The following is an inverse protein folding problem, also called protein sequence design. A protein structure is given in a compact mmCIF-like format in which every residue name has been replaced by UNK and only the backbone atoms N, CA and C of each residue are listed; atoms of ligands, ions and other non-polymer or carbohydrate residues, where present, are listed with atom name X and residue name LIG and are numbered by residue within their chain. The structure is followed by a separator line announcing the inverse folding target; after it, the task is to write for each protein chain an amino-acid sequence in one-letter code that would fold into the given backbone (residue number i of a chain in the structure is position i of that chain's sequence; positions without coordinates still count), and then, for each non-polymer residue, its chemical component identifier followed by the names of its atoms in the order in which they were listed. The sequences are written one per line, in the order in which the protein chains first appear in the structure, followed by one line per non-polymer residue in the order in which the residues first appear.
data_IF_138192198251
#
_entry.id   IF_138192198251
#
_cell.length_a   1.000
_cell.length_b   1.000
_cell.length_c   1.000
_cell.angle_alpha   90.00
_cell.angle_beta   90.00
_cell.angle_gamma   90.00
#
_symmetry.space_group_name_H-M   'P 1'
#
loop_
_entity.id
_entity.type
_entity.pdbx_description
1 polymer ?
#
# COMPACT_ATOMS: atom_id res chain seq x y z
N UNK A 1 -47.92 -21.74 -29.39
CA UNK A 1 -47.31 -21.84 -28.30
C UNK A 1 -45.61 -21.58 -28.59
N UNK A 2 -45.59 -20.02 -27.83
CA UNK A 2 -44.23 -19.27 -28.46
C UNK A 2 -43.29 -20.25 -28.43
N UNK A 3 -42.16 -20.30 -28.79
CA UNK A 3 -40.98 -21.29 -27.80
C UNK A 3 -40.06 -19.86 -27.56
N UNK A 4 -40.01 -18.33 -27.69
CA UNK A 4 -39.69 -17.61 -27.04
C UNK A 4 -40.12 -17.07 -26.26
N UNK A 5 -41.14 -16.98 -25.68
CA UNK A 5 -42.08 -17.34 -24.04
C UNK A 5 -41.41 -18.59 -23.25
N UNK A 6 -41.08 -19.44 -23.81
CA UNK A 6 -40.54 -20.54 -23.25
C UNK A 6 -38.39 -20.56 -22.65
N UNK A 7 -37.91 -19.82 -23.72
CA UNK A 7 -36.39 -19.32 -23.35
C UNK A 7 -36.82 -18.43 -22.52
N UNK A 8 -37.38 -17.27 -22.29
CA UNK A 8 -37.34 -16.26 -21.48
C UNK A 8 -38.38 -16.99 -19.77
N UNK A 9 -38.83 -17.89 -20.09
CA UNK A 9 -39.20 -18.36 -18.69
C UNK A 9 -37.86 -19.30 -18.11
N UNK A 10 -37.41 -20.06 -18.96
CA UNK A 10 -36.08 -21.34 -18.66
C UNK A 10 -34.75 -19.94 -18.11
N UNK A 11 -35.18 -19.11 -18.45
CA UNK A 11 -33.73 -18.23 -18.33
C UNK A 11 -33.79 -17.50 -17.23
N UNK A 12 -35.11 -17.48 -16.55
CA UNK A 12 -35.51 -16.45 -15.43
C UNK A 12 -35.45 -18.15 -14.08
N UNK A 13 -35.67 -19.04 -14.48
CA UNK A 13 -35.56 -19.68 -13.30
C UNK A 13 -33.80 -20.41 -13.19
N UNK A 14 -33.36 -20.05 -13.63
CA UNK A 14 -31.69 -20.36 -13.19
C UNK A 14 -30.75 -19.13 -12.62
N UNK A 15 -31.82 -18.33 -12.22
CA UNK A 15 -31.32 -17.14 -11.01
C UNK A 15 -31.71 -17.23 -9.44
N UNK A 16 -32.07 -18.50 -9.46
CA UNK A 16 -32.64 -18.46 -7.96
C UNK A 16 -31.72 -19.50 -7.41
N UNK A 17 -31.00 -20.01 -8.01
CA UNK A 17 -30.54 -21.50 -7.16
C UNK A 17 -28.85 -20.52 -6.43
N UNK A 18 -29.48 -20.72 -4.64
CA UNK A 18 -28.51 -20.56 -3.91
C UNK A 18 -27.87 -21.42 -3.49
N UNK A 19 -26.32 -21.59 -4.35
CA UNK A 19 -25.65 -22.95 -3.82
C UNK A 19 -24.93 -22.71 -2.73
N UNK A 20 -25.82 -23.64 -1.56
CA UNK A 20 -25.16 -23.74 -0.04
C UNK A 20 -23.36 -24.37 0.11
N UNK A 21 -23.04 -24.07 0.55
CA UNK A 21 -22.06 -24.41 1.17
C UNK A 21 -21.97 -26.32 1.28
N UNK A 22 -20.52 -26.85 0.51
CA UNK A 22 -20.36 -27.98 0.97
C UNK A 22 -20.20 -28.37 2.45
N UNK A 23 -20.89 -29.31 3.01
CA UNK A 23 -20.38 -29.92 4.23
C UNK A 23 -20.15 -31.50 4.14
N UNK A 24 -18.92 -31.83 4.89
CA UNK A 24 -18.29 -32.98 5.45
C UNK A 24 -18.21 -33.11 6.51
N UNK A 25 -18.62 -34.24 6.63
CA UNK A 25 -18.52 -35.19 8.46
C UNK A 25 -18.14 -36.05 8.32
N UNK A 26 -17.07 -36.60 9.17
CA UNK A 26 -17.31 -38.24 9.41
C UNK A 26 -17.21 -38.24 11.30
N UNK A 27 -18.55 -38.87 11.56
CA UNK A 27 -18.58 -38.94 13.00
C UNK A 27 -18.66 -40.69 13.01
N UNK A 28 -17.60 -41.13 14.36
CA UNK A 28 -17.42 -41.95 15.12
C UNK A 28 -18.63 -42.18 15.72
N UNK A 29 -19.38 -41.13 16.70
CA UNK A 29 -20.13 -41.07 18.13
C UNK A 29 -21.29 -40.08 17.64
N UNK A 30 -22.67 -40.77 18.06
CA UNK A 30 -23.34 -39.61 18.42
C UNK A 30 -24.08 -39.81 19.78
N UNK A 31 -24.50 -38.22 20.15
CA UNK A 31 -24.93 -37.84 21.37
C UNK A 31 -26.98 -37.16 20.93
N UNK A 32 -27.48 -37.42 21.80
CA UNK A 32 -28.60 -36.34 21.92
C UNK A 32 -27.95 -34.90 21.37
N UNK A 33 -28.33 -34.22 20.51
CA UNK A 33 -28.71 -33.28 19.66
C UNK A 33 -28.57 -31.71 20.75
N UNK A 34 -27.85 -31.11 20.67
CA UNK A 34 -27.19 -30.09 21.62
C UNK A 34 -27.98 -28.42 20.81
N UNK A 35 -28.20 -27.40 21.50
CA UNK A 35 -28.08 -26.29 20.73
C UNK A 35 -27.47 -25.78 20.20
N UNK A 36 -27.04 -25.23 19.14
CA UNK A 36 -26.14 -24.95 17.95
C UNK A 36 -25.32 -23.33 18.17
N UNK A 37 -25.80 -22.81 19.40
CA UNK A 37 -25.52 -21.32 20.06
C UNK A 37 -24.74 -21.64 20.74
N UNK A 38 -24.95 -22.93 21.71
CA UNK A 38 -23.91 -23.12 23.05
C UNK A 38 -22.65 -23.88 22.67
N UNK A 39 -22.72 -24.15 21.44
CA UNK A 39 -21.23 -24.88 20.71
C UNK A 39 -20.44 -23.57 21.20
N UNK A 40 -19.70 -24.21 21.93
CA UNK A 40 -18.03 -23.07 22.13
C UNK A 40 -17.07 -23.68 21.01
N UNK A 41 -17.21 -22.35 20.38
CA UNK A 41 -15.81 -22.75 19.33
C UNK A 41 -14.77 -22.17 19.31
N UNK A 42 -13.63 -22.92 19.37
CA UNK A 42 -12.00 -22.78 19.64
C UNK A 42 -11.17 -22.62 18.37
N UNK A 43 -10.50 -21.61 18.05
CA UNK A 43 -9.95 -21.26 17.19
C UNK A 43 -8.55 -22.03 17.35
N UNK A 44 -8.12 -21.92 16.24
CA UNK A 44 -7.14 -23.16 15.50
C UNK A 44 -5.80 -23.09 16.22
N UNK A 45 -5.23 -22.03 17.06
CA UNK A 45 -4.27 -22.24 18.17
C UNK A 45 -4.62 -22.53 19.38
N UNK A 46 -6.18 -22.33 19.59
CA UNK A 46 -6.70 -21.94 21.07
C UNK A 46 -6.22 -24.35 21.51
N UNK A 47 -6.04 -24.04 22.80
CA UNK A 47 -6.22 -25.29 23.53
C UNK A 47 -7.17 -25.44 24.22
N UNK A 48 -7.27 -27.16 23.86
CA UNK A 48 -9.13 -27.60 24.64
C UNK A 48 -8.55 -27.95 26.16
N UNK A 49 -8.44 -26.90 26.92
CA UNK A 49 -7.61 -27.08 28.30
C UNK A 49 -9.03 -27.84 29.00
N UNK A 50 -10.12 -28.89 28.53
CA UNK A 50 -11.09 -29.35 29.26
C UNK A 50 -11.18 -30.81 29.18
N UNK A 51 -11.67 -31.82 29.99
CA UNK A 51 -11.81 -33.57 29.44
C UNK A 51 -12.39 -33.56 28.39
N UNK A 52 -12.47 -33.39 27.00
CA UNK A 52 -13.58 -33.61 26.27
C UNK A 52 -12.96 -35.09 25.40
N UNK A 53 -13.91 -35.87 24.84
CA UNK A 53 -14.44 -36.93 23.79
C UNK A 53 -14.56 -36.54 22.71
N UNK A 54 -13.95 -37.06 21.48
CA UNK A 54 -13.88 -37.07 20.50
C UNK A 54 -15.07 -37.54 19.56
N UNK A 55 -16.07 -37.13 19.04
CA UNK A 55 -17.23 -37.38 18.12
C UNK A 55 -17.12 -37.69 16.85
N UNK A 56 -16.34 -36.55 16.14
CA UNK A 56 -15.78 -36.76 14.60
C UNK A 56 -14.78 -35.66 14.34
N UNK A 57 -15.03 -35.41 13.23
CA UNK A 57 -14.74 -34.26 12.41
C UNK A 57 -15.60 -33.85 11.26
N UNK A 58 -15.46 -32.51 10.95
CA UNK A 58 -16.20 -31.41 9.99
C UNK A 58 -15.49 -30.85 9.33
N UNK A 59 -15.83 -30.79 7.98
CA UNK A 59 -15.44 -29.78 6.91
C UNK A 59 -16.35 -28.89 6.25
N UNK A 60 -16.30 -27.55 6.47
CA UNK A 60 -17.88 -26.79 5.32
C UNK A 60 -16.00 -26.06 4.34
N UNK A 61 -16.90 -26.30 3.23
CA UNK A 61 -15.82 -25.81 1.75
C UNK A 61 -17.15 -25.12 1.26
N UNK A 62 -16.77 -24.48 -0.14
CA UNK A 62 -16.87 -24.02 -1.18
C UNK A 62 -17.47 -25.27 -1.86
N UNK A 63 -18.30 -25.24 -2.75
CA UNK A 63 -18.44 -25.61 -3.88
C UNK A 63 -17.94 -25.36 -5.54
N UNK A 64 -17.57 -23.86 -5.32
CA UNK A 64 -17.21 -23.26 -6.44
C UNK A 64 -17.80 -22.75 -7.22
N UNK A 65 -19.59 -22.17 -6.87
CA UNK A 65 -20.14 -21.03 -6.89
C UNK A 65 -21.00 -21.11 -5.91
N UNK A 66 -20.37 -20.91 -4.63
CA UNK A 66 -21.67 -20.47 -3.15
C UNK A 66 -21.09 -19.21 -3.52
N UNK A 67 -22.40 -18.35 -2.72
CA UNK A 67 -22.44 -16.90 -3.16
C UNK A 67 -22.33 -16.65 -1.30
N UNK A 68 -23.15 -17.65 -0.82
CA UNK A 68 -23.42 -17.22 0.97
C UNK A 68 -22.55 -17.85 1.96
N UNK A 69 -20.83 -16.99 1.52
CA UNK A 69 -19.95 -18.51 2.57
C UNK A 69 -18.98 -17.65 3.45
N UNK A 70 -19.36 -16.10 3.72
CA UNK A 70 -19.14 -15.49 5.00
C UNK A 70 -18.59 -16.15 6.09
N UNK A 71 -17.48 -15.85 7.01
CA UNK A 71 -16.46 -16.91 8.45
C UNK A 71 -18.36 -16.95 9.26
N UNK A 72 -18.91 -15.88 9.63
CA UNK A 72 -20.21 -16.45 10.71
C UNK A 72 -21.20 -17.51 9.92
N UNK A 73 -21.19 -17.03 8.28
CA UNK A 73 -22.15 -18.18 8.12
C UNK A 73 -21.30 -19.40 7.89
N UNK A 74 -19.91 -19.79 7.51
CA UNK A 74 -19.32 -20.97 7.50
C UNK A 74 -19.08 -21.40 8.78
N UNK A 75 -18.65 -20.49 9.91
CA UNK A 75 -18.98 -20.93 11.33
C UNK A 75 -20.44 -21.63 12.10
N UNK A 76 -21.68 -20.94 11.06
CA UNK A 76 -23.15 -20.84 11.69
C UNK A 76 -23.53 -22.60 11.34
N UNK A 77 -23.05 -22.68 9.98
CA UNK A 77 -23.11 -24.58 9.88
C UNK A 77 -22.06 -25.01 10.46
N UNK A 78 -20.89 -24.78 10.37
CA UNK A 78 -19.97 -26.17 11.35
C UNK A 78 -20.50 -26.04 13.00
N UNK A 79 -21.46 -25.22 13.87
CA UNK A 79 -21.92 -24.89 14.89
C UNK A 79 -22.77 -26.28 14.51
N UNK A 80 -24.13 -25.77 14.18
CA UNK A 80 -25.54 -26.58 13.57
C UNK A 80 -24.96 -27.65 13.83
N UNK A 81 -23.80 -28.38 12.91
CA UNK A 81 -23.84 -29.47 12.48
C UNK A 81 -22.52 -30.62 13.82
N UNK A 82 -22.22 -29.41 14.56
CA UNK A 82 -21.34 -29.26 15.86
C UNK A 82 -22.98 -30.35 16.91
N UNK A 83 -23.54 -29.34 17.24
CA UNK A 83 -25.41 -29.51 17.40
C UNK A 83 -25.80 -30.96 17.52
N UNK A 84 -25.89 -30.97 16.30
CA UNK A 84 -26.54 -32.14 15.49
C UNK A 84 -26.37 -33.60 15.89
N UNK A 85 -24.60 -33.27 15.85
CA UNK A 85 -23.68 -34.51 16.16
C UNK A 85 -24.14 -34.74 17.67
N UNK A 86 -24.69 -34.28 18.68
CA UNK A 86 -24.47 -33.83 20.14
C UNK A 86 -23.34 -33.26 20.56
N UNK A 87 -22.13 -33.18 19.91
CA UNK A 87 -21.33 -32.36 20.64
C UNK A 87 -21.33 -30.95 21.28
N UNK A 88 -20.85 -30.36 21.90
CA UNK A 88 -20.65 -28.56 22.27
C UNK A 88 -19.49 -27.96 22.47
N UNK A 89 -18.88 -28.61 21.45
CA UNK A 89 -17.21 -28.07 21.25
C UNK A 89 -16.46 -28.10 19.54
N UNK A 90 -16.79 -27.10 19.12
CA UNK A 90 -15.98 -27.32 17.62
C UNK A 90 -14.96 -26.76 17.75
N UNK A 91 -13.51 -27.36 17.73
CA UNK A 91 -12.34 -27.39 17.58
C UNK A 91 -12.10 -27.11 16.19
N UNK A 92 -11.43 -25.93 15.74
CA UNK A 92 -11.16 -25.77 14.47
C UNK A 92 -9.82 -25.89 14.31
N UNK A 93 -8.95 -27.06 13.16
CA UNK A 93 -8.22 -27.55 13.04
C UNK A 93 -7.19 -26.83 11.63
N UNK A 94 -8.31 -26.27 10.90
CA UNK A 94 -7.45 -25.27 9.72
C UNK A 94 -8.76 -24.54 9.47
N UNK A 95 -8.01 -22.86 9.41
CA UNK A 95 -9.13 -21.76 8.11
C UNK A 95 -8.61 -21.51 7.53
N UNK A 96 -9.07 -22.04 5.98
CA UNK A 96 -8.53 -20.87 4.88
C UNK A 96 -9.58 -19.80 4.59
N UNK A 97 -8.23 -18.37 4.55
CA UNK A 97 -9.24 -17.06 4.38
C UNK A 97 -9.56 -17.22 2.79
N UNK A 98 -10.21 -16.42 2.21
CA UNK A 98 -10.49 -16.52 0.75
C UNK A 98 -9.33 -16.48 -0.27
N UNK A 99 -8.83 -16.97 -0.96
CA UNK A 99 -7.50 -16.80 -1.82
C UNK A 99 -8.14 -16.62 -3.23
N UNK A 100 -6.99 -16.92 -4.08
CA UNK A 100 -7.17 -16.80 -5.54
C UNK A 100 -8.06 -18.39 -5.83
N UNK A 101 -8.00 -19.24 -5.76
CA UNK A 101 -8.72 -20.54 -5.77
C UNK A 101 -10.52 -20.42 -5.32
N UNK A 102 -10.69 -19.43 -4.53
CA UNK A 102 -12.07 -19.90 -3.70
C UNK A 102 -12.26 -18.07 -2.74
N UNK A 103 -13.30 -17.41 -3.32
CA UNK A 103 -13.92 -16.46 -2.59
C UNK A 103 -14.71 -16.68 -1.09
N UNK A 104 -14.58 -18.05 -0.74
CA UNK A 104 -15.33 -18.35 0.77
C UNK A 104 -13.95 -18.75 1.23
N UNK A 105 -14.35 -18.22 2.81
CA UNK A 105 -13.59 -19.14 4.37
C UNK A 105 -13.92 -20.68 3.82
N UNK A 106 -12.70 -21.60 4.73
CA UNK A 106 -13.02 -22.96 3.90
C UNK A 106 -12.87 -23.20 5.54
N UNK A 107 -13.45 -24.29 6.83
CA UNK A 107 -13.04 -24.50 7.58
C UNK A 107 -12.70 -26.42 7.55
N UNK A 108 -12.30 -26.74 8.89
CA UNK A 108 -12.05 -27.85 9.29
C UNK A 108 -12.19 -27.71 10.59
N UNK A 109 -12.57 -28.92 11.63
CA UNK A 109 -12.21 -28.91 12.64
C UNK A 109 -12.92 -30.28 13.15
N UNK A 110 -12.56 -30.24 14.21
CA UNK A 110 -13.17 -31.60 15.35
C UNK A 110 -14.42 -31.39 16.20
N UNK A 111 -15.39 -32.50 16.11
CA UNK A 111 -16.39 -32.24 17.16
C UNK A 111 -15.93 -32.58 18.82
N UNK A 112 -16.42 -32.52 19.55
CA UNK A 112 -16.26 -32.52 20.98
C UNK A 112 -17.45 -32.65 21.75
N UNK A 113 -17.28 -33.43 22.62
CA UNK A 113 -18.04 -33.63 23.66
C UNK A 113 -17.44 -33.26 24.95
N UNK A 114 -17.77 -32.41 25.95
CA UNK A 114 -17.50 -32.56 27.26
C UNK A 114 -18.98 -32.37 28.34
N UNK A 115 -18.40 -32.49 29.64
CA UNK A 115 -19.21 -32.37 30.51
C UNK A 115 -19.32 -31.39 30.85
N UNK A 116 -18.07 -30.44 30.85
CA UNK A 116 -17.76 -29.49 31.50
C UNK A 116 -17.88 -27.64 30.65
N UNK A 117 -19.06 -27.74 30.45
CA UNK A 117 -19.37 -26.96 29.22
C UNK A 117 -19.00 -24.83 29.83
N UNK A 118 -19.06 -25.17 30.94
CA UNK A 118 -18.80 -23.76 31.93
C UNK A 118 -17.16 -23.58 31.30
N UNK A 119 -16.45 -24.76 31.64
CA UNK A 119 -14.93 -24.61 31.84
C UNK A 119 -14.41 -24.03 30.45
N UNK A 120 -15.32 -24.78 29.49
CA UNK A 120 -14.94 -24.79 28.34
C UNK A 120 -14.98 -22.98 27.34
N UNK A 121 -16.38 -23.12 27.88
CA UNK A 121 -16.34 -21.03 27.74
C UNK A 121 -15.96 -20.69 28.12
N UNK A 122 -15.46 -20.47 29.51
CA UNK A 122 -14.49 -19.88 30.63
C UNK A 122 -13.12 -19.39 29.41
N UNK A 123 -12.57 -20.51 28.85
CA UNK A 123 -11.26 -20.52 28.33
C UNK A 123 -11.28 -20.09 26.85
N UNK A 124 -12.27 -20.16 26.00
CA UNK A 124 -12.58 -19.45 25.25
C UNK A 124 -12.35 -17.57 25.08
N UNK A 125 -13.52 -17.51 26.55
CA UNK A 125 -13.73 -15.68 26.77
C UNK A 125 -12.12 -15.56 27.31
N UNK A 126 -11.40 -16.36 27.94
CA UNK A 126 -10.24 -15.92 28.53
C UNK A 126 -9.24 -15.67 26.80
N UNK A 127 -8.65 -16.76 26.73
CA UNK A 127 -8.23 -15.94 24.84
C UNK A 127 -8.46 -15.06 24.37
N UNK A 128 -10.04 -14.68 23.92
CA UNK A 128 -10.37 -13.65 23.42
C UNK A 128 -9.98 -12.40 24.20
N UNK A 129 -10.13 -12.31 25.26
CA UNK A 129 -10.16 -11.28 25.84
C UNK A 129 -8.25 -10.62 25.91
N UNK A 130 -7.57 -12.17 26.43
CA UNK A 130 -6.13 -11.48 25.71
C UNK A 130 -5.58 -11.36 24.77
N UNK A 131 -6.35 -11.45 23.92
CA UNK A 131 -5.82 -11.01 22.00
C UNK A 131 -6.59 -9.70 22.03
N UNK A 132 -7.98 -9.62 22.51
CA UNK A 132 -8.53 -8.12 22.26
C UNK A 132 -7.34 -7.21 22.82
N UNK A 133 -7.22 -7.65 24.23
CA UNK A 133 -5.93 -6.30 24.61
C UNK A 133 -4.63 -6.16 24.21
N UNK A 134 -3.90 -7.37 23.35
CA UNK A 134 -3.22 -7.22 22.82
C UNK A 134 -3.08 -6.40 21.79
N UNK A 135 -4.31 -6.93 20.98
CA UNK A 135 -4.24 -5.68 19.72
C UNK A 135 -5.09 -4.59 20.57
N UNK A 136 -5.59 -4.21 21.27
CA UNK A 136 -5.61 -2.73 21.42
C UNK A 136 -4.54 -2.60 22.04
N UNK A 137 -3.31 -2.78 22.77
CA UNK A 137 -1.98 -2.52 23.26
C UNK A 137 -1.09 -1.64 21.85
N UNK A 138 -1.33 -2.92 20.39
CA UNK A 138 -0.46 -2.56 19.56
C UNK A 138 -1.33 -1.69 18.81
N UNK A 139 -2.10 -1.35 18.66
CA UNK A 139 -3.25 0.03 18.00
C UNK A 139 -3.13 1.13 19.10
N UNK A 140 -2.61 1.16 20.06
CA UNK A 140 -1.97 2.36 21.51
C UNK A 140 -1.02 2.42 20.35
N UNK A 141 -0.07 1.98 20.50
CA UNK A 141 1.56 1.63 20.12
C UNK A 141 1.42 2.69 18.97
N UNK A 142 0.55 2.31 18.15
CA UNK A 142 0.92 2.80 16.68
C UNK A 142 0.39 4.43 16.56
N UNK A 143 -0.69 4.47 17.66
CA UNK A 143 -1.16 6.11 17.27
C UNK A 143 -0.46 6.82 18.21
N UNK A 144 0.51 6.28 19.30
CA UNK A 144 1.70 7.38 20.09
C UNK A 144 2.92 7.38 19.09
N UNK A 145 2.90 7.41 17.54
CA UNK A 145 4.19 7.47 17.13
C UNK A 145 3.93 9.13 16.83
N UNK A 146 4.98 9.84 17.30
CA UNK A 146 5.25 11.32 17.16
C UNK A 146 5.55 11.49 15.73
N UNK A 147 4.54 12.06 14.88
CA UNK A 147 4.77 12.46 13.57
C UNK A 147 5.14 13.57 13.44
N UNK A 148 4.90 14.75 14.49
CA UNK A 148 5.08 15.74 14.37
C UNK A 148 6.74 16.58 14.60
N UNK A 149 7.23 17.38 13.83
CA UNK A 149 8.61 18.23 14.04
C UNK A 149 8.84 18.89 12.17
N UNK A 150 10.51 19.02 12.69
CA UNK A 150 10.99 19.63 11.68
C UNK A 150 11.86 18.69 11.28
N UNK A 151 12.55 18.43 9.66
CA UNK A 151 13.96 17.86 9.18
C UNK A 151 14.37 18.81 8.55
N UNK A 152 15.23 18.76 8.00
CA UNK A 152 16.45 19.17 7.16
C UNK A 152 17.18 17.93 6.37
N UNK A 153 16.91 18.59 4.98
CA UNK A 153 17.15 17.16 3.95
C UNK A 153 18.48 17.69 3.38
N UNK A 154 19.70 16.92 3.48
CA UNK A 154 20.84 17.23 2.05
C UNK A 154 20.65 16.01 1.16
N UNK A 155 20.68 16.14 -0.14
CA UNK A 155 20.16 15.12 -1.07
C UNK A 155 21.24 15.26 -2.42
N UNK A 156 22.21 14.30 -2.67
CA UNK A 156 22.89 14.12 -3.83
C UNK A 156 22.73 12.93 -4.54
N UNK A 157 22.87 12.80 -5.90
CA UNK A 157 22.64 11.50 -6.64
C UNK A 157 22.47 12.28 -8.34
N UNK A 158 22.32 11.29 -8.63
CA UNK A 158 22.27 11.03 -10.38
C UNK A 158 20.44 11.84 -10.59
N UNK A 159 20.78 12.43 -11.88
CA UNK A 159 19.50 12.73 -12.20
C UNK A 159 19.50 12.55 -14.21
N UNK A 160 18.73 12.60 -14.62
CA UNK A 160 18.44 12.45 -16.38
C UNK A 160 17.27 13.18 -16.52
N UNK A 161 17.29 14.44 -17.55
CA UNK A 161 16.85 14.41 -18.70
C UNK A 161 15.90 13.43 -19.39
N UNK A 162 14.73 13.12 -18.96
CA UNK A 162 13.94 12.35 -19.92
C UNK A 162 12.57 13.08 -21.04
N UNK A 163 12.90 14.06 -21.43
CA UNK A 163 11.98 14.91 -21.71
C UNK A 163 13.04 15.15 -23.30
N UNK A 164 12.54 15.18 -24.21
CA UNK A 164 13.54 15.53 -25.83
C UNK A 164 14.32 17.14 -25.48
N UNK A 165 15.48 17.19 -25.40
CA UNK A 165 16.68 17.95 -25.69
C UNK A 165 16.64 18.69 -27.26
N UNK A 166 16.75 19.49 -28.06
CA UNK A 166 16.51 20.12 -29.57
C UNK A 166 17.40 20.77 -29.32
N UNK A 167 18.86 20.61 -29.87
CA UNK A 167 19.69 21.01 -30.69
C UNK A 167 20.65 20.91 -32.00
N UNK A 168 21.34 22.15 -32.34
CA UNK A 168 21.07 22.46 -33.78
C UNK A 168 21.64 21.73 -34.57
N UNK A 169 22.50 20.45 -33.75
CA UNK A 169 22.94 19.25 -34.44
C UNK A 169 22.48 17.89 -34.15
N UNK A 170 21.75 17.88 -33.19
CA UNK A 170 20.87 16.36 -32.87
C UNK A 170 20.06 16.74 -31.41
N UNK A 171 19.11 15.35 -31.67
CA UNK A 171 18.31 15.70 -30.19
C UNK A 171 18.69 14.37 -29.61
N UNK A 172 18.80 15.06 -28.41
CA UNK A 172 18.59 13.95 -27.23
C UNK A 172 17.85 13.82 -26.74
N UNK A 173 17.33 12.14 -26.76
CA UNK A 173 15.91 11.75 -25.95
C UNK A 173 16.61 11.13 -23.94
N UNK A 174 17.71 11.51 -23.86
CA UNK A 174 18.36 11.39 -22.33
C UNK A 174 19.80 12.00 -22.13
N UNK A 175 19.29 12.31 -21.16
CA UNK A 175 20.63 12.81 -20.52
C UNK A 175 21.14 13.09 -19.10
N UNK A 176 22.33 12.34 -18.78
CA UNK A 176 22.57 11.99 -17.13
C UNK A 176 23.05 13.52 -17.03
N UNK A 177 23.09 13.84 -15.09
CA UNK A 177 23.34 14.99 -14.70
C UNK A 177 23.62 14.48 -13.21
N UNK A 178 24.27 15.47 -12.36
CA UNK A 178 24.07 15.54 -11.26
C UNK A 178 23.32 16.50 -10.82
N UNK A 179 22.78 15.99 -9.07
CA UNK A 179 21.67 16.80 -8.83
C UNK A 179 21.88 17.02 -7.22
N UNK A 180 22.28 18.21 -6.67
CA UNK A 180 21.85 18.71 -5.00
C UNK A 180 20.58 19.24 -4.77
N UNK A 181 20.18 18.86 -3.79
CA UNK A 181 19.00 19.04 -3.14
C UNK A 181 18.82 19.60 -1.28
N UNK A 182 18.47 20.37 -0.94
CA UNK A 182 18.24 20.79 -0.03
C UNK A 182 16.72 21.02 0.02
N UNK A 183 16.10 20.74 1.70
CA UNK A 183 14.54 20.40 2.09
C UNK A 183 14.78 20.81 3.07
N UNK A 184 13.99 21.96 3.49
CA UNK A 184 13.26 22.17 4.83
C UNK A 184 11.42 21.47 4.55
N UNK A 185 11.48 20.91 5.79
CA UNK A 185 9.94 20.15 6.15
C UNK A 185 9.49 20.36 7.10
N UNK A 186 8.67 21.28 7.57
CA UNK A 186 7.41 20.47 9.03
C UNK A 186 6.45 19.91 9.35
N UNK A 187 6.11 19.04 9.56
CA UNK A 187 4.79 17.77 9.89
C UNK A 187 4.37 18.51 11.59
N UNK A 188 2.95 18.70 10.93
CA UNK A 188 1.93 18.70 12.12
C UNK A 188 1.52 17.20 12.43
N UNK A 189 0.52 16.78 13.63
CA UNK A 189 -0.07 16.06 13.51
C UNK A 189 -0.60 15.17 12.67
N UNK A 190 -0.66 13.35 12.69
CA UNK A 190 -1.27 12.85 11.40
C UNK A 190 -0.52 12.82 10.24
N UNK A 191 0.92 13.55 10.51
CA UNK A 191 1.88 12.74 9.20
C UNK A 191 2.12 13.97 8.19
N UNK A 192 1.08 15.01 8.08
CA UNK A 192 0.94 16.26 7.02
C UNK A 192 1.41 17.21 7.79
N UNK A 193 2.19 17.47 6.52
CA UNK A 193 3.09 18.80 6.10
C UNK A 193 3.49 19.74 5.59
N UNK A 194 4.43 20.78 5.50
CA UNK A 194 5.02 22.08 4.28
C UNK A 194 6.17 21.87 4.31
N UNK A 195 6.72 22.12 3.33
CA UNK A 195 8.14 21.96 3.44
C UNK A 195 8.43 22.85 1.97
N UNK A 196 9.81 23.47 2.02
CA UNK A 196 10.24 24.40 0.48
C UNK A 196 11.57 23.40 -0.07
N UNK A 197 11.66 23.16 -0.89
CA UNK A 197 12.13 22.36 -1.89
C UNK A 197 13.35 23.14 -2.73
N UNK A 198 14.50 23.12 -2.85
CA UNK A 198 15.59 23.90 -3.13
C UNK A 198 16.36 22.84 -4.36
N UNK A 199 16.32 22.84 -5.77
CA UNK A 199 17.34 21.49 -6.58
C UNK A 199 17.97 22.13 -7.45
N UNK A 200 19.05 21.78 -7.26
CA UNK A 200 20.14 22.39 -8.76
C UNK A 200 20.88 21.32 -9.37
N UNK A 201 20.56 21.12 -10.85
CA UNK A 201 20.83 20.32 -11.67
C UNK A 201 22.17 20.61 -12.76
N UNK A 202 23.32 19.66 -13.36
CA UNK A 202 24.56 20.18 -14.03
C UNK A 202 24.49 19.02 -14.92
N UNK A 203 24.74 19.10 -16.14
CA UNK A 203 25.08 18.56 -16.98
C UNK A 203 26.08 18.75 -18.02
N UNK A 204 27.06 18.22 -18.97
CA UNK A 204 28.07 19.12 -19.53
C UNK A 204 27.75 18.15 -21.19
N UNK A 205 27.83 18.78 -22.22
CA UNK A 205 27.63 18.55 -23.64
C UNK A 205 29.14 18.67 -24.18
N UNK A 206 29.71 17.19 -24.34
CA UNK A 206 31.22 17.44 -25.25
C UNK A 206 30.83 17.41 -27.00
N UNK A 207 29.72 17.91 -27.24
CA UNK A 207 29.92 17.79 -28.71
C UNK A 207 28.19 18.81 -29.51
N UNK A 208 28.26 20.61 -28.59
CA UNK A 208 26.93 20.98 -28.88
C UNK A 208 28.05 22.25 -29.62
N UNK A 209 29.52 21.96 -29.72
CA UNK A 209 30.20 23.23 -30.12
C UNK A 209 29.90 23.40 -32.04
N UNK A 210 29.80 24.61 -32.00
CA UNK A 210 29.91 24.89 -33.98
C UNK A 210 31.04 24.77 -34.13
N UNK A 211 31.87 24.04 -34.84
CA UNK A 211 33.30 23.99 -34.79
C UNK A 211 34.43 24.67 -34.32
N UNK A 212 34.42 25.47 -33.17
CA UNK A 212 35.24 26.55 -32.46
C UNK A 212 35.02 26.34 -31.03
N UNK A 213 34.23 25.46 -30.43
CA UNK A 213 34.17 25.60 -29.02
C UNK A 213 34.08 24.63 -28.56
N UNK A 214 34.53 24.25 -27.04
CA UNK A 214 34.59 23.62 -25.89
C UNK A 214 33.17 23.22 -25.24
N UNK A 215 33.43 22.53 -24.42
CA UNK A 215 32.65 21.79 -23.32
C UNK A 215 30.72 23.04 -23.41
N UNK A 216 30.06 22.61 -23.53
CA UNK A 216 28.67 23.12 -23.32
C UNK A 216 27.69 22.69 -21.71
N UNK A 217 27.68 23.75 -21.49
CA UNK A 217 26.93 23.04 -19.29
C UNK A 217 25.95 23.60 -19.41
N UNK A 218 24.74 23.03 -19.12
CA UNK A 218 23.38 23.22 -19.10
C UNK A 218 23.15 22.66 -17.15
N UNK A 219 22.75 23.95 -16.68
CA UNK A 219 21.93 24.12 -14.90
C UNK A 219 20.63 24.38 -15.47
N UNK A 220 20.11 23.35 -14.78
CA UNK A 220 18.74 23.63 -13.78
C UNK A 220 18.40 24.09 -12.35
N UNK A 221 17.78 25.16 -12.35
CA UNK A 221 17.89 25.01 -10.59
C UNK A 221 16.04 25.23 -10.22
N UNK A 222 15.97 24.73 -9.05
CA UNK A 222 13.87 24.76 -8.61
C UNK A 222 14.23 24.91 -7.58
N UNK A 223 13.29 26.23 -7.12
CA UNK A 223 12.63 26.38 -5.43
C UNK A 223 11.29 26.64 -5.50
N UNK A 224 10.47 26.08 -4.69
CA UNK A 224 9.47 26.14 -4.56
C UNK A 224 8.80 25.99 -3.27
N UNK A 225 7.58 26.10 -2.61
CA UNK A 225 7.23 25.56 -1.75
C UNK A 225 6.44 24.00 -2.07
N UNK A 226 6.14 22.86 -0.85
CA UNK A 226 5.84 21.74 -1.32
C UNK A 226 5.18 21.34 -0.25
N UNK A 227 3.49 20.60 -0.34
CA UNK A 227 2.62 20.04 0.35
C UNK A 227 3.54 18.34 0.98
N UNK A 228 3.95 17.90 1.90
CA UNK A 228 4.24 17.04 2.19
C UNK A 228 3.87 16.30 3.31
N UNK A 229 3.68 14.34 2.71
CA UNK A 229 2.92 13.79 3.63
C UNK A 229 3.89 12.73 3.93
N UNK A 230 3.62 11.88 5.21
CA UNK A 230 4.78 11.23 6.02
C UNK A 230 3.96 10.45 6.58
N UNK A 231 4.42 8.98 6.48
CA UNK A 231 3.87 7.41 7.46
C UNK A 231 5.21 6.99 8.37
N UNK A 232 5.12 6.57 9.26
CA UNK A 232 5.68 6.24 10.06
C UNK A 232 5.27 4.87 10.57
N UNK A 233 5.79 3.33 9.90
CA UNK A 233 5.35 2.58 10.04
C UNK A 233 5.88 2.07 11.51
N UNK A 234 7.03 2.43 12.03
CA UNK A 234 7.81 2.39 13.18
C UNK A 234 8.80 3.90 13.40
N UNK A 235 9.25 3.51 14.45
CA UNK A 235 10.18 4.82 15.01
C UNK A 235 11.17 5.11 14.33
N UNK A 236 12.01 3.80 13.63
CA UNK A 236 12.81 3.76 12.74
C UNK A 236 13.09 3.97 11.24
N UNK A 237 11.46 4.00 10.68
CA UNK A 237 11.05 4.32 9.25
C UNK A 237 10.14 5.02 8.95
N UNK A 238 10.51 5.87 8.33
CA UNK A 238 9.55 6.81 7.23
C UNK A 238 9.35 6.90 5.76
N UNK A 239 8.37 6.95 5.46
CA UNK A 239 7.80 6.90 4.15
C UNK A 239 7.24 8.55 3.76
N UNK A 240 7.84 8.85 3.08
CA UNK A 240 7.47 10.11 2.39
C UNK A 240 7.13 10.65 1.42
N UNK A 241 6.03 11.44 0.87
CA UNK A 241 5.52 11.74 -0.54
C UNK A 241 5.38 13.29 -0.28
N UNK A 242 5.95 14.12 -1.13
CA UNK A 242 5.49 15.65 -1.54
C UNK A 242 5.33 15.73 -2.76
N UNK A 243 4.56 16.75 -3.10
CA UNK A 243 4.38 18.09 -3.97
C UNK A 243 4.63 19.30 -4.05
N UNK A 244 5.09 19.84 -5.29
CA UNK A 244 6.04 21.12 -4.91
C UNK A 244 5.59 21.66 -6.48
N UNK A 245 5.58 23.23 -6.02
CA UNK A 245 5.22 24.26 -7.41
C UNK A 245 6.00 25.30 -6.81
N UNK A 246 6.91 25.81 -7.56
CA UNK A 246 7.98 26.91 -7.85
C UNK A 246 8.27 27.25 -8.86
N UNK A 247 9.39 28.12 -8.89
CA UNK A 247 10.10 28.60 -9.81
C UNK A 247 11.01 27.68 -10.61
N UNK A 248 11.62 27.80 -11.58
CA UNK A 248 12.42 27.02 -12.08
C UNK A 248 13.22 28.12 -12.79
N UNK A 249 14.18 27.59 -13.04
CA UNK A 249 15.08 28.55 -13.91
C UNK A 249 16.36 27.05 -14.61
N UNK A 250 16.43 27.75 -16.12
CA UNK A 250 17.14 27.41 -17.00
C UNK A 250 18.67 28.24 -17.38
N UNK A 251 19.80 27.55 -17.64
CA UNK A 251 20.98 28.50 -18.02
C UNK A 251 21.76 27.65 -18.66
N UNK A 252 21.98 28.04 -19.54
CA UNK A 252 23.26 27.54 -20.60
C UNK A 252 24.41 28.19 -20.57
N UNK A 253 25.43 27.45 -20.27
CA UNK A 253 26.92 28.49 -19.59
C UNK A 253 27.00 29.44 -19.02
N UNK A 254 26.25 29.92 -18.30
CA UNK A 254 25.80 30.85 -17.30
C UNK A 254 25.44 32.27 -18.00
N UNK A 255 25.14 32.14 -18.51
CA UNK A 255 24.97 33.39 -19.99
C UNK A 255 23.33 33.26 -20.56
N UNK A 256 22.78 32.64 -21.02
CA UNK A 256 21.44 31.98 -21.69
C UNK A 256 20.76 31.46 -20.79
N UNK A 257 19.92 32.99 -20.29
CA UNK A 257 19.05 32.01 -18.58
C UNK A 257 17.59 32.34 -19.40
N UNK A 258 16.61 31.62 -19.21
CA UNK A 258 15.65 31.17 -18.95
C UNK A 258 14.37 31.29 -17.97
N UNK A 259 13.81 31.70 -17.36
CA UNK A 259 12.79 31.64 -16.38
C UNK A 259 11.50 30.81 -16.83
N UNK A 260 11.14 29.81 -15.39
CA UNK A 260 9.73 29.03 -15.44
C UNK A 260 9.07 28.59 -14.37
N UNK A 261 8.02 28.21 -14.88
CA UNK A 261 7.71 27.47 -13.53
C UNK A 261 7.83 25.59 -13.15
N UNK A 262 8.14 25.59 -12.24
CA UNK A 262 7.98 23.58 -11.86
C UNK A 262 7.28 23.27 -11.01
N UNK A 263 6.83 21.64 -11.67
CA UNK A 263 6.23 21.09 -10.77
C UNK A 263 7.35 20.08 -10.32
N UNK A 264 7.20 19.77 -8.59
CA UNK A 264 8.10 18.78 -8.27
C UNK A 264 7.14 17.65 -7.59
N UNK A 265 7.30 15.97 -7.69
CA UNK A 265 6.89 15.38 -7.37
C UNK A 265 8.21 14.65 -6.58
N UNK A 266 8.15 14.08 -5.08
CA UNK A 266 8.88 13.14 -4.51
C UNK A 266 8.39 12.38 -3.80
N UNK A 267 9.32 10.96 -4.02
CA UNK A 267 9.05 10.13 -2.74
C UNK A 267 10.32 9.62 -2.17
N UNK A 268 9.85 9.35 -0.62
CA UNK A 268 11.40 8.90 0.28
C UNK A 268 11.21 8.13 0.92
N UNK A 269 12.32 7.00 1.29
CA UNK A 269 12.04 6.54 2.51
C UNK A 269 13.26 6.60 3.43
N UNK A 270 13.41 6.97 4.47
CA UNK A 270 14.14 7.60 5.91
C UNK A 270 14.19 6.07 6.21
N UNK A 271 15.34 5.90 7.49
CA UNK A 271 15.67 5.23 8.53
C UNK A 271 16.73 6.17 8.89
N UNK A 272 15.34 6.30 10.16
CA UNK A 272 15.67 7.49 11.60
C UNK A 272 16.86 6.48 12.42
N UNK A 273 18.24 6.90 12.08
CA UNK A 273 19.36 6.31 13.02
C UNK A 273 19.48 6.61 14.72
N UNK A 274 18.96 7.98 14.78
CA UNK A 274 18.59 8.46 16.32
C UNK A 274 17.80 9.70 16.70
N UNK A 275 17.71 10.00 17.74
CA UNK A 275 16.42 11.30 17.38
C UNK A 275 16.33 12.27 16.28
N UNK A 276 17.96 11.90 16.08
CA UNK A 276 18.38 13.82 15.67
C UNK A 276 18.79 13.52 13.92
N UNK A 277 18.89 12.24 13.68
CA UNK A 277 19.83 11.72 12.49
C UNK A 277 19.21 10.88 11.87
N UNK A 278 19.23 10.51 10.77
CA UNK A 278 18.60 9.90 9.66
C UNK A 278 19.26 9.93 8.33
N UNK A 279 18.79 8.45 7.47
CA UNK A 279 19.93 8.56 6.10
C UNK A 279 18.74 8.12 5.36
N UNK A 280 18.22 8.70 3.99
CA UNK A 280 17.44 8.53 3.02
C UNK A 280 17.64 8.33 1.75
N UNK A 281 16.93 7.92 0.95
CA UNK A 281 16.97 7.70 -0.41
C UNK A 281 15.40 8.07 -0.84
N UNK A 282 15.32 9.22 -2.26
CA UNK A 282 14.77 9.62 -2.71
C UNK A 282 14.70 9.73 -4.12
N UNK A 283 13.02 9.28 -4.46
CA UNK A 283 12.90 9.40 -5.91
C UNK A 283 12.29 10.91 -6.36
N UNK A 284 12.92 11.72 -7.23
CA UNK A 284 11.98 12.67 -7.39
C UNK A 284 11.90 12.76 -9.61
N UNK A 285 10.70 13.30 -9.28
CA UNK A 285 10.29 13.69 -11.15
C UNK A 285 9.95 15.23 -10.62
N UNK A 286 10.91 16.10 -11.68
CA UNK A 286 10.44 17.82 -12.24
C UNK A 286 10.08 18.06 -13.06
N UNK A 287 8.92 18.68 -13.43
CA UNK A 287 8.56 18.98 -14.71
C UNK A 287 8.80 20.60 -14.87
N UNK A 288 9.29 21.26 -15.54
CA UNK A 288 10.05 22.66 -15.37
C UNK A 288 9.21 22.98 -17.24
N UNK A 289 8.29 24.13 -16.86
CA UNK A 289 7.94 25.07 -18.16
C UNK A 289 9.00 26.50 -18.02
N UNK A 290 9.44 26.88 -19.28
CA UNK A 290 9.79 27.99 -19.58
C UNK A 290 9.10 29.39 -20.60
N UNK A 291 9.35 30.24 -20.39
CA UNK A 291 8.95 31.08 -21.42
C UNK A 291 9.78 30.99 -22.71
N UNK A 292 9.27 30.67 -23.84
CA UNK A 292 9.47 30.89 -25.24
C UNK A 292 10.65 31.46 -25.45
N UNK A 293 11.94 31.31 -26.19
CA UNK A 293 12.53 32.61 -26.70
C UNK A 293 11.81 33.12 -27.72
N UNK A 294 12.45 34.96 -27.69
CA UNK A 294 11.43 35.06 -28.64
C UNK A 294 11.61 34.84 -30.57
N UNK A 295 12.67 34.13 -30.58
CA UNK A 295 13.19 33.15 -31.71
C UNK A 295 12.48 31.59 -31.92
N UNK A 296 11.72 31.12 -31.01
CA UNK A 296 11.23 29.88 -30.83
C UNK A 296 10.21 29.58 -31.64
N UNK A 297 9.40 30.59 -32.23
CA UNK A 297 8.19 30.82 -33.28
C UNK A 297 8.72 30.52 -34.55
N UNK A 298 9.78 30.78 -34.81
CA UNK A 298 10.17 30.31 -36.61
C UNK A 298 10.62 28.91 -36.41
N UNK A 299 10.64 27.93 -35.64
CA UNK A 299 10.91 26.55 -35.52
C UNK A 299 10.14 25.63 -35.06
N UNK A 300 9.21 26.06 -33.69
CA UNK A 300 8.13 25.38 -33.05
C UNK A 300 6.67 25.69 -33.82
N UNK A 301 5.79 23.81 -33.62
CA UNK A 301 4.21 24.35 -33.64
C UNK A 301 4.12 25.21 -32.65
N UNK A 302 2.57 25.88 -33.06
CA UNK A 302 1.81 27.42 -32.17
C UNK A 302 1.81 27.31 -30.97
N UNK A 303 1.25 25.21 -31.00
CA UNK A 303 1.30 24.67 -29.78
C UNK A 303 2.34 23.68 -28.87
N UNK A 304 3.49 23.96 -29.18
CA UNK A 304 4.59 23.25 -28.35
C UNK A 304 4.86 23.80 -27.23
N UNK A 305 5.08 23.22 -25.82
CA UNK A 305 5.56 24.07 -24.64
C UNK A 305 7.22 23.75 -24.56
N UNK A 306 7.77 25.09 -24.05
CA UNK A 306 9.25 25.00 -23.98
C UNK A 306 9.30 24.29 -22.37
N UNK A 307 9.64 22.84 -22.54
CA UNK A 307 9.61 22.56 -20.61
C UNK A 307 10.32 21.34 -20.73
N UNK A 308 11.44 20.86 -19.70
CA UNK A 308 12.35 19.92 -19.07
C UNK A 308 11.52 18.73 -18.27
N UNK A 309 11.69 17.45 -18.43
CA UNK A 309 11.54 16.77 -17.83
C UNK A 309 12.55 15.88 -16.77
N UNK A 310 12.56 15.86 -15.66
CA UNK A 310 14.11 14.80 -14.98
C UNK A 310 13.26 13.99 -14.16
N UNK A 311 13.80 13.25 -14.03
CA UNK A 311 14.22 11.74 -13.16
C UNK A 311 15.47 12.05 -11.96
N UNK A 312 15.22 11.70 -10.30
CA UNK A 312 16.74 12.12 -10.14
C UNK A 312 16.29 10.60 -8.99
N UNK A 313 17.41 9.83 -8.76
CA UNK A 313 17.42 8.94 -7.49
C UNK A 313 18.16 9.10 -6.72
N UNK A 314 18.43 9.98 -5.74
CA UNK A 314 19.30 10.48 -4.36
C UNK A 314 19.66 9.64 -3.19
N UNK A 315 20.37 9.94 -2.72
CA UNK A 315 20.66 9.24 -1.17
C UNK A 315 21.02 10.69 -0.19
N UNK A 316 20.41 10.71 0.99
CA UNK A 316 20.71 11.77 1.91
C UNK A 316 21.21 12.08 3.30
N UNK A 317 21.11 12.78 4.14
CA UNK A 317 21.28 13.12 5.56
C UNK A 317 19.89 13.40 5.61
N UNK A 318 19.69 13.18 7.15
CA UNK A 318 18.22 13.74 7.54
C UNK A 318 18.57 14.24 8.94
N UNK A 319 18.35 15.32 9.27
CA UNK A 319 18.37 16.03 10.56
C UNK A 319 16.89 16.56 11.04
N UNK A 320 16.53 16.34 12.34
CA UNK A 320 15.39 16.01 12.74
C UNK A 320 15.27 16.89 14.06
N UNK A 321 14.48 17.79 14.08
CA UNK A 321 14.62 19.13 15.11
C UNK A 321 12.86 19.67 15.63
#
# INVERSE_FOLDING_TARGET
MNIRKCVYMMMSIALLSSCSPKVVTDIAKTYPATNAEDVVVYEVYDSVNVKAEELGTIQVKDRGFTTDCGLDRMLGIAKSKTAEAGGNILKLTEHRYPDMRSTCHRLWGTILKTDDTTAAAGHVAETKARVDDYNRKALQSRTNIDMSGNVLMVNFGPSWITSNLYTPNRTYKSKSGIEGMINYEHFWKKGIGFGIDFAYYQTSFDDMGDSYSGNYDITLAYIGPSFVFMQKPSDKWRFEYSLGLGYARYSENGDYIHNGFGVMGRIGVDYCISKHFGIGLNVNAVTSRFSNPDEADYYMDKNEAYGIQRISVMAGLRYYF
#
